data_IF_621460619680
#
_entry.id   IF_621460619680
#
_cell.length_a   1.000
_cell.length_b   1.000
_cell.length_c   1.000
_cell.angle_alpha   90.00
_cell.angle_beta   90.00
_cell.angle_gamma   90.00
#
_symmetry.space_group_name_H-M   'P 1'
#
loop_
_entity.id
_entity.type
_entity.pdbx_description
1 polymer ?
#
# COMPACT_ATOMS: atom_id res chain seq x y z
N UNK A 1 -1.29 0.20 1.21
CA UNK A 1 -2.39 0.59 1.54
C UNK A 1 -2.47 1.94 0.35
N UNK A 2 -4.12 1.91 0.70
CA UNK A 2 -4.48 2.71 -0.56
C UNK A 2 -5.49 4.02 0.29
N UNK A 3 -5.34 5.20 -0.41
CA UNK A 3 -6.33 6.40 0.62
C UNK A 3 -6.45 7.36 -0.28
N UNK A 4 -7.45 7.95 -0.19
CA UNK A 4 -7.37 9.87 -0.80
C UNK A 4 -6.13 10.20 -0.73
N UNK A 5 -5.76 11.44 -1.30
CA UNK A 5 -4.58 12.48 -0.97
C UNK A 5 -4.96 12.96 0.91
N UNK A 6 -3.94 12.84 1.11
CA UNK A 6 -4.34 13.30 3.15
C UNK A 6 -2.71 13.16 3.11
N UNK A 7 -2.15 14.96 3.49
CA UNK A 7 -0.87 15.35 4.14
C UNK A 7 -0.88 14.81 5.24
N UNK A 8 -1.61 14.60 6.48
CA UNK A 8 -1.40 13.67 7.55
C UNK A 8 -1.00 11.99 7.38
N UNK A 9 -1.30 11.55 6.75
CA UNK A 9 -1.05 10.49 5.98
C UNK A 9 0.27 10.11 5.64
N UNK A 10 1.18 11.30 4.75
CA UNK A 10 1.79 11.49 4.60
C UNK A 10 3.24 11.47 5.55
N UNK A 11 2.59 12.95 6.58
CA UNK A 11 3.60 13.25 7.62
C UNK A 11 3.80 12.08 8.12
N UNK A 12 2.77 11.22 8.71
CA UNK A 12 2.76 10.31 9.55
C UNK A 12 3.59 9.03 9.09
N UNK A 13 3.26 8.75 7.64
CA UNK A 13 4.46 7.45 7.25
C UNK A 13 5.99 7.92 7.30
N UNK A 14 5.73 9.49 6.60
CA UNK A 14 7.28 10.19 6.86
C UNK A 14 8.13 9.65 8.36
N UNK A 15 7.50 10.54 9.45
CA UNK A 15 8.17 10.38 10.90
C UNK A 15 8.17 9.01 11.19
N UNK A 16 7.50 8.25 10.59
CA UNK A 16 7.80 6.25 10.84
C UNK A 16 8.27 6.00 10.33
N UNK A 17 8.79 6.48 9.52
CA UNK A 17 9.86 5.71 8.22
C UNK A 17 11.09 6.18 9.01
N UNK A 18 11.37 7.60 9.37
CA UNK A 18 12.84 8.44 9.87
C UNK A 18 12.93 7.12 11.45
N UNK A 19 12.19 7.49 12.47
CA UNK A 19 11.71 6.66 13.39
C UNK A 19 12.11 4.80 13.14
N UNK A 20 11.94 4.16 12.34
CA UNK A 20 12.43 3.00 11.60
C UNK A 20 13.64 2.71 11.38
N UNK A 21 14.08 4.19 10.62
CA UNK A 21 15.72 4.17 10.13
C UNK A 21 16.75 4.19 10.96
N UNK A 22 15.68 4.93 12.19
CA UNK A 22 16.80 5.32 13.50
C UNK A 22 17.70 3.95 14.46
N UNK A 23 15.85 3.17 14.66
CA UNK A 23 15.89 2.11 15.18
C UNK A 23 16.85 1.16 14.41
N UNK A 24 16.50 0.85 12.80
CA UNK A 24 17.49 -0.20 12.40
C UNK A 24 19.30 0.33 11.53
N UNK A 25 19.77 1.64 12.58
CA UNK A 25 20.57 1.94 12.10
C UNK A 25 21.71 1.21 11.95
N UNK A 26 21.70 0.38 12.69
CA UNK A 26 22.82 -1.05 12.71
C UNK A 26 22.76 -2.11 11.78
N UNK A 27 21.93 -1.91 11.30
CA UNK A 27 21.65 -2.76 9.63
C UNK A 27 22.33 -2.44 8.33
N UNK A 28 23.35 -3.00 8.07
CA UNK A 28 24.28 -2.79 6.95
C UNK A 28 23.41 -2.29 5.87
N UNK A 29 23.87 -0.98 5.23
CA UNK A 29 23.41 -0.75 3.42
C UNK A 29 21.66 -0.84 3.53
N UNK A 30 21.02 -0.73 4.87
CA UNK A 30 19.96 -0.33 5.19
C UNK A 30 19.08 1.46 4.60
N UNK A 31 18.31 1.19 3.48
CA UNK A 31 17.57 2.17 2.93
C UNK A 31 16.27 1.61 2.87
N UNK A 32 15.11 2.17 3.63
CA UNK A 32 13.86 2.63 4.09
C UNK A 32 13.41 3.79 2.76
N UNK A 33 12.58 3.30 2.19
CA UNK A 33 12.01 4.45 0.81
C UNK A 33 9.98 4.39 1.19
N UNK A 34 9.55 5.44 1.47
CA UNK A 34 8.42 5.56 0.85
C UNK A 34 7.96 6.27 -0.19
N UNK A 35 7.26 5.21 -0.84
CA UNK A 35 6.62 5.62 -2.72
C UNK A 35 5.40 5.67 -2.35
N UNK A 36 4.78 7.09 -3.00
CA UNK A 36 3.34 7.37 -3.04
C UNK A 36 3.58 7.97 -4.76
N UNK A 37 2.10 6.31 -5.10
CA UNK A 37 2.03 6.64 -6.35
C UNK A 37 0.44 7.29 -6.39
N UNK A 38 0.36 8.69 -7.12
CA UNK A 38 -0.74 9.14 -7.22
C UNK A 38 -2.07 8.53 -8.30
N UNK A 39 -3.14 8.30 -7.79
CA UNK A 39 -3.86 7.74 -9.60
C UNK A 39 -5.03 8.59 -9.31
N UNK A 40 -5.22 9.34 -10.57
CA UNK A 40 -6.48 10.16 -10.75
C UNK A 40 -7.73 9.46 -10.63
N UNK A 41 -9.06 10.13 -10.40
CA UNK A 41 -10.52 10.09 -10.75
C UNK A 41 -10.77 9.57 -12.07
N UNK A 42 -9.93 10.57 -13.13
CA UNK A 42 -10.01 10.45 -14.52
C UNK A 42 -9.46 9.25 -14.98
N UNK A 43 -8.60 8.62 -14.57
CA UNK A 43 -8.26 7.30 -15.17
C UNK A 43 -9.01 6.30 -14.45
N UNK A 44 -9.90 6.35 -13.21
CA UNK A 44 -10.79 5.16 -13.07
C UNK A 44 -12.31 5.45 -13.83
N UNK A 45 -12.48 6.20 -13.71
CA UNK A 45 -13.34 6.90 -15.10
C UNK A 45 -13.21 5.98 -15.85
N UNK A 46 -12.31 6.77 -17.04
CA UNK A 46 -12.02 5.94 -17.88
C UNK A 46 -11.84 4.49 -18.07
N UNK A 47 -11.63 4.38 -17.56
CA UNK A 47 -11.24 2.37 -17.38
C UNK A 47 -12.40 2.27 -17.29
N UNK A 48 -13.11 2.48 -16.15
CA UNK A 48 -14.51 2.23 -16.76
C UNK A 48 -15.47 1.86 -17.91
N UNK A 49 -14.70 3.17 -18.65
CA UNK A 49 -15.74 3.11 -19.57
C UNK A 49 -15.09 2.31 -20.58
N UNK A 50 -13.83 1.57 -20.95
CA UNK A 50 -13.00 1.12 -21.91
C UNK A 50 -13.13 -0.52 -21.52
N UNK A 51 -13.07 -0.86 -20.57
CA UNK A 51 -12.67 -2.22 -20.14
C UNK A 51 -13.26 -2.72 -18.91
N UNK A 52 -13.97 -1.36 -18.15
CA UNK A 52 -14.28 -1.88 -16.64
C UNK A 52 -13.41 -1.38 -15.61
N UNK A 53 -13.86 -2.02 -14.48
CA UNK A 53 -13.20 -2.25 -12.84
C UNK A 53 -12.63 -3.15 -12.37
N UNK A 54 -12.30 -4.19 -12.91
CA UNK A 54 -12.01 -5.52 -12.22
C UNK A 54 -11.24 -5.75 -10.89
N UNK A 55 -10.59 -4.12 -10.94
CA UNK A 55 -9.70 -4.03 -9.37
C UNK A 55 -10.65 -3.42 -8.12
N UNK A 56 -11.78 -3.19 -8.93
CA UNK A 56 -12.99 -2.80 -7.50
C UNK A 56 -12.51 -1.23 -7.14
N UNK A 57 -12.10 -0.16 -8.02
CA UNK A 57 -11.42 0.94 -7.80
C UNK A 57 -12.57 1.98 -7.61
N UNK A 58 -12.64 2.89 -6.31
CA UNK A 58 -14.11 3.90 -6.18
C UNK A 58 -12.98 4.95 -6.91
N UNK A 59 -14.41 5.99 -7.70
CA UNK A 59 -13.91 6.84 -8.61
C UNK A 59 -13.53 8.25 -8.15
N UNK A 60 -12.52 8.24 -7.71
CA UNK A 60 -11.91 9.37 -6.40
C UNK A 60 -10.22 9.49 -6.10
N UNK A 61 -9.81 10.61 -6.24
CA UNK A 61 -8.41 10.70 -6.84
C UNK A 61 -7.72 9.69 -5.30
N UNK A 62 -6.90 8.89 -5.26
CA UNK A 62 -6.08 7.94 -5.34
C UNK A 62 -4.58 8.20 -4.90
N UNK A 63 -3.91 7.46 -3.74
CA UNK A 63 -2.71 7.44 -3.62
C UNK A 63 -2.20 6.48 -2.89
N UNK A 64 -1.62 5.45 -3.73
CA UNK A 64 -1.12 3.86 -3.37
C UNK A 64 0.07 4.35 -2.85
N UNK A 65 0.08 3.82 -1.79
CA UNK A 65 1.39 3.59 -0.91
C UNK A 65 2.02 2.43 -0.26
N UNK A 66 3.19 1.97 -0.74
CA UNK A 66 3.84 1.09 -0.43
C UNK A 66 5.46 1.59 0.61
N UNK A 67 5.92 1.14 1.50
CA UNK A 67 7.31 1.06 2.16
C UNK A 67 8.00 -0.02 1.52
N UNK A 68 9.11 0.64 0.83
CA UNK A 68 10.27 -0.25 0.08
C UNK A 68 12.03 -0.32 1.23
N UNK A 69 12.52 -1.39 0.88
CA UNK A 69 13.89 -1.51 1.79
C UNK A 69 14.43 -2.02 0.53
N UNK A 70 15.92 -1.57 0.56
CA UNK A 70 17.30 -2.25 0.44
C UNK A 70 18.20 -2.52 1.69
N UNK A 71 18.87 -4.23 1.91
CA UNK A 71 19.27 -4.28 2.56
C UNK A 71 20.88 -5.24 1.90
N UNK A 72 21.88 -5.44 3.19
CA UNK A 72 23.08 -6.14 2.65
C UNK A 72 22.67 -7.46 3.54
N UNK A 73 22.68 -8.52 4.11
CA UNK A 73 22.46 -8.92 5.17
C UNK A 73 21.31 -9.82 4.95
N UNK A 74 21.20 -11.01 4.06
CA UNK A 74 19.50 -11.65 4.09
C UNK A 74 19.06 -11.97 5.52
N UNK A 75 19.92 -11.97 6.27
CA UNK A 75 19.47 -12.63 8.22
C UNK A 75 18.79 -11.76 8.66
N UNK A 76 19.11 -10.17 8.25
CA UNK A 76 17.66 -9.46 8.65
C UNK A 76 16.74 -9.06 8.07
N UNK A 77 16.31 -9.94 7.29
CA UNK A 77 15.05 -9.71 6.26
C UNK A 77 13.88 -9.54 7.23
N UNK A 78 13.64 -10.64 8.77
CA UNK A 78 12.62 -10.02 9.40
C UNK A 78 12.50 -9.24 10.21
N UNK A 79 13.40 -8.26 10.20
CA UNK A 79 13.24 -6.98 10.89
C UNK A 79 13.19 -5.94 9.91
N UNK A 80 13.68 -6.18 8.96
CA UNK A 80 13.58 -4.81 8.19
C UNK A 80 11.95 -5.21 7.76
N UNK A 81 11.44 -6.18 7.37
CA UNK A 81 9.85 -6.32 6.76
C UNK A 81 9.04 -5.85 8.00
N UNK A 82 9.64 -6.11 9.28
CA UNK A 82 8.78 -5.42 10.49
C UNK A 82 8.62 -4.23 10.59
N UNK A 83 9.42 -3.67 10.24
CA UNK A 83 9.46 -2.51 10.50
C UNK A 83 9.05 -1.74 9.11
N UNK A 84 8.87 -1.96 8.09
CA UNK A 84 8.01 -1.77 6.68
C UNK A 84 6.69 -1.68 7.23
N UNK A 85 6.51 -2.63 7.59
CA UNK A 85 4.73 -3.06 7.56
C UNK A 85 4.57 -2.30 9.03
N UNK A 86 5.33 -1.46 9.91
CA UNK A 86 4.87 -0.71 11.03
C UNK A 86 4.75 0.72 10.56
N UNK A 87 5.57 0.92 9.33
CA UNK A 87 5.35 2.01 8.43
C UNK A 87 3.46 1.95 7.64
N UNK A 88 3.68 0.68 7.28
CA UNK A 88 2.25 0.72 6.19
C UNK A 88 1.10 0.46 7.46
N UNK A 89 1.18 -0.08 8.39
CA UNK A 89 -0.29 0.47 9.46
C UNK A 89 0.04 1.78 10.20
N UNK A 90 0.89 2.30 10.79
CA UNK A 90 0.71 3.51 11.23
C UNK A 90 0.19 4.39 9.82
N UNK A 91 0.24 4.54 8.83
CA UNK A 91 -0.14 5.02 7.65
C UNK A 91 -1.63 4.92 7.24
N UNK A 92 -2.08 3.59 7.18
CA UNK A 92 -3.49 3.23 7.39
C UNK A 92 -4.34 3.13 8.04
N UNK A 93 -3.91 3.24 9.55
CA UNK A 93 -4.32 3.71 10.47
C UNK A 93 -5.06 5.31 10.52
N UNK A 94 -3.91 6.22 10.69
CA UNK A 94 -4.05 7.41 10.30
C UNK A 94 -5.09 7.69 8.86
N UNK A 95 -5.23 6.90 7.91
CA UNK A 95 -6.18 7.11 6.91
C UNK A 95 -7.44 6.28 7.07
N UNK A 96 -7.73 5.51 8.04
CA UNK A 96 -8.90 5.65 8.82
C UNK A 96 -9.47 6.13 10.04
N UNK A 97 -8.56 6.79 10.96
CA UNK A 97 -8.91 7.65 11.62
C UNK A 97 -9.49 9.02 10.93
N UNK A 98 -8.89 9.54 10.09
CA UNK A 98 -9.36 10.92 9.30
C UNK A 98 -10.35 10.23 7.83
N UNK A 99 -10.63 9.17 7.53
CA UNK A 99 -11.56 9.10 6.99
C UNK A 99 -11.38 9.10 5.88
N UNK A 100 -9.73 8.91 4.70
CA UNK A 100 -9.00 8.85 3.20
C UNK A 100 -8.89 7.64 3.32
N UNK A 101 -8.89 6.53 4.08
CA UNK A 101 -8.52 5.56 3.51
C UNK A 101 -9.34 4.67 2.79
N UNK A 102 -9.31 3.74 1.83
CA UNK A 102 -9.60 2.80 0.67
C UNK A 102 -9.23 1.37 0.93
N UNK A 103 -10.28 0.47 0.65
CA UNK A 103 -9.54 -0.85 1.12
C UNK A 103 -8.72 -1.39 0.03
N UNK A 104 -8.66 -1.06 -1.13
CA UNK A 104 -7.71 -1.52 -2.61
C UNK A 104 -6.48 -1.64 -1.87
N UNK A 105 -5.85 -2.84 -2.47
CA UNK A 105 -4.41 -3.38 -1.93
C UNK A 105 -3.87 -3.20 -3.32
N UNK A 106 -2.90 -3.51 -3.76
CA UNK A 106 -2.61 -3.43 -4.72
C UNK A 106 -1.58 -5.01 -4.89
N UNK A 107 -2.12 -5.74 -5.55
CA UNK A 107 -1.36 -6.97 -5.42
C UNK A 107 0.27 -7.62 -6.21
N UNK A 108 0.65 -6.36 -7.01
CA UNK A 108 2.05 -6.53 -7.54
C UNK A 108 2.85 -5.94 -6.48
N UNK A 109 2.71 -5.07 -5.12
CA UNK A 109 3.33 -4.70 -3.71
C UNK A 109 2.74 -5.51 -2.52
N UNK A 110 1.82 -6.83 -2.83
CA UNK A 110 1.59 -6.99 -1.44
C UNK A 110 2.31 -8.31 -0.80
N UNK A 111 2.75 -7.84 0.21
CA UNK A 111 4.11 -8.86 1.39
C UNK A 111 2.66 -9.66 1.45
N UNK A 112 3.20 -11.17 1.97
CA UNK A 112 3.23 -12.27 1.71
C UNK A 112 1.77 -12.76 3.38
N UNK A 113 1.59 -11.52 4.26
CA UNK A 113 0.75 -11.17 5.09
C UNK A 113 -0.47 -10.37 4.55
N UNK A 114 -0.65 -10.11 3.45
CA UNK A 114 -1.79 -9.11 2.87
C UNK A 114 -2.33 -9.77 1.83
N UNK A 115 -3.80 -10.33 1.63
CA UNK A 115 -4.41 -10.57 0.52
C UNK A 115 -5.24 -9.56 -0.04
N UNK A 116 -3.98 -9.33 -1.01
CA UNK A 116 -4.74 -8.18 -2.15
C UNK A 116 -5.81 -8.41 -2.63
N UNK A 117 -6.19 -9.78 -2.91
CA UNK A 117 -7.14 -9.93 -3.77
C UNK A 117 -8.90 -9.83 -3.22
N UNK A 118 -8.65 -10.21 -2.20
CA UNK A 118 -9.98 -9.77 -1.21
C UNK A 118 -10.02 -8.20 -1.15
N UNK A 119 -9.50 -7.82 -1.48
CA UNK A 119 -10.18 -5.75 -2.00
C UNK A 119 -10.60 -5.56 -3.44
N UNK A 120 -10.29 -6.61 -4.04
CA UNK A 120 -11.28 -6.47 -5.14
C UNK A 120 -12.76 -6.29 -5.46
N UNK A 121 -13.39 -6.67 -4.19
CA UNK A 121 -14.67 -6.67 -4.14
C UNK A 121 -15.11 -8.07 -4.69
N UNK A 122 -16.29 -8.78 -3.76
CA UNK A 122 -16.92 -10.16 -3.51
C UNK A 122 -17.04 -10.33 -5.25
N UNK A 123 -17.90 -9.60 -6.00
CA UNK A 123 -18.50 -9.76 -7.18
C UNK A 123 -17.01 -10.53 -8.37
N UNK A 124 -15.67 -9.06 -8.16
CA UNK A 124 -14.33 -9.21 -9.33
C UNK A 124 -13.39 -10.87 -8.52
N UNK A 125 -13.35 -10.54 -7.21
CA UNK A 125 -13.32 -11.68 -6.81
C UNK A 125 -13.66 -13.37 -7.15
N UNK A 126 -14.64 -13.26 -7.32
CA UNK A 126 -15.37 -14.56 -7.72
C UNK A 126 -15.31 -14.67 -9.16
N UNK A 127 -15.44 -13.48 -9.68
CA UNK A 127 -15.05 -14.28 -11.05
C UNK A 127 -13.71 -14.38 -11.44
N UNK A 128 -12.54 -13.95 -10.86
CA UNK A 128 -11.38 -14.44 -11.14
C UNK A 128 -11.13 -15.85 -10.33
N UNK A 129 -11.88 -16.02 -9.58
CA UNK A 129 -12.02 -17.88 -9.07
C UNK A 129 -12.92 -18.55 -10.50
N UNK A 130 -13.77 -18.19 -10.63
CA UNK A 130 -14.16 -18.78 -11.72
C UNK A 130 -13.85 -18.99 -13.29
N UNK A 131 -12.38 -17.65 -13.31
CA UNK A 131 -11.81 -17.50 -14.41
C UNK A 131 -10.26 -18.92 -13.96
N UNK A 132 -9.75 -18.82 -13.00
CA UNK A 132 -8.61 -19.83 -12.56
C UNK A 132 -9.23 -21.58 -12.06
N UNK A 133 -10.70 -21.96 -12.44
CA UNK A 133 -10.98 -23.40 -12.64
C UNK A 133 -11.27 -23.99 -13.57
#
# INVERSE_FOLDING_TARGET
MSSQPSLEVYETAERVRVEQCDLLSYVEGLRISNVIQPMSSISIKQSRRVGGNLLGLEEVGQQWFLAMADWNNPADGDRVRQAMRHIVDAAEATAKANGTYLPYQYCNYASPDQDPLASYGAEDLERLREIAS
#
